data_IF_854586732057
#
_entry.id   IF_854586732057
#
_cell.length_a   1.000
_cell.length_b   1.000
_cell.length_c   1.000
_cell.angle_alpha   90.00
_cell.angle_beta   90.00
_cell.angle_gamma   90.00
#
_symmetry.space_group_name_H-M   'P 1'
#
loop_
_entity.id
_entity.type
_entity.pdbx_description
1 polymer ?
#
# COMPACT_ATOMS: atom_id res chain seq x y z
N UNK A 1 -0.05 -32.16 10.49
CA UNK A 1 0.60 -31.59 9.29
C UNK A 1 1.47 -31.01 9.50
N UNK A 2 2.43 -30.65 8.69
CA UNK A 2 4.09 -29.77 8.47
C UNK A 2 3.56 -28.57 8.50
N UNK A 3 2.92 -27.28 9.31
CA UNK A 3 2.90 -26.30 9.26
C UNK A 3 4.00 -25.45 8.80
N UNK A 4 5.14 -25.67 9.00
CA UNK A 4 5.89 -24.57 8.60
C UNK A 4 6.50 -24.47 7.16
N UNK A 5 5.76 -23.23 6.64
CA UNK A 5 5.85 -22.81 5.37
C UNK A 5 7.43 -22.75 5.05
N UNK A 6 8.10 -22.89 4.19
CA UNK A 6 9.23 -23.60 3.65
C UNK A 6 9.87 -22.11 3.33
N UNK A 7 10.52 -20.94 4.21
CA UNK A 7 10.28 -20.12 3.88
C UNK A 7 11.93 -20.24 3.99
N UNK A 8 12.65 -20.95 4.18
CA UNK A 8 14.32 -20.41 4.45
C UNK A 8 14.88 -21.04 2.80
N UNK A 9 14.02 -22.38 2.75
CA UNK A 9 13.79 -23.11 1.21
C UNK A 9 13.66 -21.90 -0.22
N UNK A 10 12.87 -20.90 0.12
CA UNK A 10 12.16 -20.32 -0.90
C UNK A 10 13.54 -19.16 -0.93
N UNK A 11 13.81 -18.79 0.39
CA UNK A 11 14.73 -17.20 0.70
C UNK A 11 16.27 -18.04 -0.10
N UNK A 12 16.44 -19.25 -0.06
CA UNK A 12 17.44 -20.03 -0.91
C UNK A 12 17.88 -20.11 -2.09
N UNK A 13 16.17 -20.64 -2.86
CA UNK A 13 16.14 -21.14 -3.97
C UNK A 13 15.54 -19.18 -4.61
N UNK A 14 15.33 -18.62 -4.49
CA UNK A 14 15.50 -16.95 -5.13
C UNK A 14 16.37 -16.40 -5.04
N UNK A 15 17.36 -16.55 -4.35
CA UNK A 15 18.16 -15.31 -3.89
C UNK A 15 17.64 -14.27 -2.89
N UNK A 16 16.53 -14.54 -2.01
CA UNK A 16 16.17 -12.93 -1.49
C UNK A 16 16.40 -13.47 -0.22
N UNK A 17 16.15 -11.78 0.62
CA UNK A 17 16.47 -11.42 1.56
C UNK A 17 15.27 -11.69 2.30
N UNK A 18 14.23 -11.47 2.07
CA UNK A 18 12.86 -11.35 2.20
C UNK A 18 11.81 -12.38 1.46
N UNK A 19 10.67 -12.66 2.36
CA UNK A 19 9.18 -13.14 1.70
C UNK A 19 8.03 -12.51 2.05
N UNK A 20 7.12 -12.01 1.27
CA UNK A 20 6.15 -11.28 1.39
C UNK A 20 4.93 -11.88 1.28
N UNK A 21 3.96 -12.33 1.78
CA UNK A 21 2.87 -13.31 2.13
C UNK A 21 1.31 -12.12 1.02
N UNK A 22 0.84 -12.58 0.49
CA UNK A 22 -0.59 -12.24 0.21
C UNK A 22 -1.67 -13.20 0.55
N UNK A 23 -2.13 -12.96 1.67
CA UNK A 23 -3.10 -13.50 2.49
C UNK A 23 -4.82 -13.57 1.77
N UNK A 24 -4.89 -14.18 1.55
CA UNK A 24 -6.43 -14.39 0.58
C UNK A 24 -7.23 -14.97 1.32
N UNK A 25 -8.26 -13.79 1.99
CA UNK A 25 -9.65 -13.74 2.49
C UNK A 25 -10.80 -14.21 2.26
N UNK A 26 -11.28 -15.19 2.35
CA UNK A 26 -12.36 -15.65 1.84
C UNK A 26 -14.21 -14.81 2.05
N UNK A 27 -13.81 -13.16 2.58
CA UNK A 27 -14.29 -12.93 3.39
C UNK A 27 -14.56 -11.58 2.82
N UNK A 28 -15.82 -10.73 3.58
CA UNK A 28 -16.10 -9.37 3.11
C UNK A 28 -14.97 -7.97 4.54
N UNK A 29 -13.90 -7.41 3.71
CA UNK A 29 -13.62 -6.59 4.35
C UNK A 29 -12.68 -5.50 3.83
N UNK A 30 -11.83 -4.92 4.25
CA UNK A 30 -10.91 -3.85 3.59
C UNK A 30 -9.32 -4.47 3.55
N UNK A 31 -9.21 -4.67 2.19
CA UNK A 31 -7.60 -4.99 1.82
C UNK A 31 -7.11 -3.84 2.45
N UNK A 32 -5.79 -4.38 3.05
CA UNK A 32 -4.34 -3.83 3.92
C UNK A 32 -3.17 -4.34 3.73
N UNK A 33 -2.20 -3.48 4.12
CA UNK A 33 -0.97 -4.12 3.97
C UNK A 33 -0.26 -3.75 5.11
N UNK A 34 0.59 -5.03 5.35
CA UNK A 34 1.41 -4.29 6.35
C UNK A 34 3.11 -5.28 6.32
N UNK A 35 3.52 -3.83 5.66
CA UNK A 35 5.13 -3.84 5.06
C UNK A 35 5.66 -4.07 6.23
N UNK A 36 7.12 -4.52 6.07
CA UNK A 36 8.87 -4.27 7.12
C UNK A 36 8.62 -2.72 7.38
N UNK A 37 8.65 -2.28 8.61
CA UNK A 37 8.75 -1.30 8.99
C UNK A 37 10.48 -0.96 9.52
N UNK A 38 11.26 0.05 9.17
CA UNK A 38 12.79 -0.23 9.23
C UNK A 38 13.04 0.16 10.52
N UNK A 39 12.03 0.49 11.68
CA UNK A 39 12.72 0.93 12.96
C UNK A 39 12.18 0.26 14.06
N UNK A 40 10.88 -0.97 13.40
CA UNK A 40 10.79 -2.00 14.42
C UNK A 40 11.24 -2.64 14.27
N UNK A 41 11.87 -3.65 15.55
CA UNK A 41 12.19 -5.25 15.45
C UNK A 41 11.72 -6.42 14.74
N UNK A 42 12.49 -6.72 13.51
CA UNK A 42 11.71 -7.84 12.99
C UNK A 42 11.34 -8.86 13.69
N UNK A 43 11.74 -8.89 14.91
CA UNK A 43 10.67 -10.03 15.67
C UNK A 43 9.37 -9.57 16.12
N UNK A 44 8.75 -8.00 15.66
CA UNK A 44 7.57 -7.98 15.95
C UNK A 44 6.94 -6.92 14.68
N UNK A 45 7.79 -6.90 13.33
CA UNK A 45 7.72 -7.45 11.67
C UNK A 45 7.70 -8.58 11.24
N UNK A 46 7.46 -10.05 11.75
CA UNK A 46 7.64 -10.88 11.51
C UNK A 46 7.88 -11.20 9.90
N UNK A 47 6.44 -10.63 9.66
CA UNK A 47 6.29 -10.53 7.80
C UNK A 47 5.54 -10.16 7.52
N UNK A 48 6.10 -9.46 5.85
CA UNK A 48 5.74 -8.78 5.30
C UNK A 48 4.53 -9.71 5.12
N UNK A 49 3.30 -8.76 5.17
CA UNK A 49 1.67 -9.31 4.88
C UNK A 49 1.09 -8.46 4.29
N UNK A 50 0.14 -9.06 3.01
CA UNK A 50 -0.69 -8.07 2.54
C UNK A 50 -1.97 -8.89 2.62
N UNK A 51 -2.99 -8.22 3.30
CA UNK A 51 -4.69 -9.31 3.26
C UNK A 51 -5.48 -8.57 2.64
N UNK A 52 -5.49 -9.65 1.45
CA UNK A 52 -6.73 -9.34 0.15
C UNK A 52 -8.06 -10.26 0.64
N UNK A 53 -9.24 -9.43 0.83
CA UNK A 53 -10.40 -9.98 0.83
C UNK A 53 -11.24 -9.72 -0.37
N UNK A 54 -11.96 -10.68 -0.71
CA UNK A 54 -12.46 -11.08 -1.41
C UNK A 54 -13.65 -10.66 -2.18
N UNK A 55 -14.34 -9.82 -0.87
CA UNK A 55 -15.41 -8.98 -1.19
C UNK A 55 -15.16 -7.35 -0.70
N UNK A 56 -15.48 -6.74 -1.42
CA UNK A 56 -15.10 -4.96 -0.57
C UNK A 56 -16.34 -4.98 -0.04
N UNK A 57 -16.34 -5.08 1.64
CA UNK A 57 -17.15 -4.58 2.88
C UNK A 57 -18.71 -5.46 3.10
N UNK A 58 -19.30 -5.82 4.17
CA UNK A 58 -20.15 -6.42 4.57
C UNK A 58 -20.92 -6.35 3.50
N UNK A 59 -21.45 -5.06 3.01
CA UNK A 59 -22.96 -4.89 1.91
C UNK A 59 -22.75 -4.88 0.76
N UNK A 60 -21.60 -5.49 -0.06
CA UNK A 60 -21.15 -5.93 -1.51
C UNK A 60 -20.60 -7.17 -1.48
N UNK A 61 -21.59 -7.68 -2.56
CA UNK A 61 -21.28 -9.24 -3.31
C UNK A 61 -19.68 -9.10 -4.21
N UNK A 62 -19.07 -7.83 -4.56
CA UNK A 62 -18.37 -7.75 -5.68
C UNK A 62 -17.21 -8.08 -4.94
N UNK A 63 -16.36 -8.83 -5.92
CA UNK A 63 -14.87 -9.65 -6.12
C UNK A 63 -14.27 -8.28 -6.07
N UNK A 64 -12.88 -8.80 -5.42
CA UNK A 64 -11.93 -7.10 -5.08
C UNK A 64 -11.34 -7.64 -7.28
N UNK A 65 -10.53 -6.44 -7.52
CA UNK A 65 -10.48 -6.30 -8.93
C UNK A 65 -8.77 -6.72 -8.55
N UNK A 66 -8.24 -6.58 -9.56
CA UNK A 66 -6.59 -6.95 -10.63
C UNK A 66 -6.13 -5.86 -9.61
N UNK A 67 -6.47 -4.28 -9.65
CA UNK A 67 -5.97 -3.11 -8.90
C UNK A 67 -5.46 -3.15 -7.75
N UNK A 68 -6.37 -3.77 -7.26
CA UNK A 68 -6.56 -3.63 -5.36
C UNK A 68 -5.69 -4.77 -4.73
N UNK A 69 -5.13 -5.51 -5.94
CA UNK A 69 -3.90 -6.77 -5.16
C UNK A 69 -2.80 -5.91 -5.78
N UNK A 70 -2.33 -5.42 -6.94
CA UNK A 70 -1.36 -4.21 -7.37
C UNK A 70 -1.04 -3.01 -6.41
N UNK A 71 -2.09 -2.51 -6.02
CA UNK A 71 -2.37 -1.48 -4.85
C UNK A 71 -1.40 -2.18 -3.60
N UNK A 72 -2.01 -3.03 -2.65
CA UNK A 72 -1.52 -3.76 -1.39
C UNK A 72 -0.21 -4.01 -1.73
N UNK A 73 0.10 -4.83 -2.75
CA UNK A 73 1.45 -4.98 -3.28
C UNK A 73 2.82 -4.09 -3.15
N UNK A 74 2.31 -2.65 -3.63
CA UNK A 74 3.12 -1.67 -3.66
C UNK A 74 3.45 -1.10 -2.24
N UNK A 75 2.12 -1.04 -1.52
CA UNK A 75 2.81 -0.55 -0.02
C UNK A 75 3.69 -1.89 0.55
N UNK A 76 4.16 -2.96 -0.05
CA UNK A 76 5.23 -3.86 0.68
C UNK A 76 6.50 -2.73 0.59
N UNK A 77 6.73 -2.19 -0.50
CA UNK A 77 7.72 -1.58 -1.06
C UNK A 77 7.77 -0.33 -0.74
N UNK A 78 7.17 0.37 -0.12
CA UNK A 78 7.12 2.10 0.10
C UNK A 78 6.09 3.02 -0.41
N UNK A 79 5.11 1.95 -0.96
CA UNK A 79 4.41 3.11 -2.07
C UNK A 79 2.88 3.58 -0.30
N UNK A 80 2.81 4.94 -0.53
CA UNK A 80 1.75 5.53 0.38
C UNK A 80 0.37 5.87 -0.10
N UNK A 81 -0.66 5.74 0.47
CA UNK A 81 -1.89 6.30 -0.13
C UNK A 81 -2.19 8.09 -0.44
N UNK A 82 -2.30 8.16 -1.58
CA UNK A 82 -2.36 9.34 -2.04
C UNK A 82 -3.83 10.23 -2.50
N UNK A 83 -4.31 9.36 -1.79
CA UNK A 83 -6.50 10.15 -1.67
C UNK A 83 -6.50 10.54 -0.66
N UNK A 84 -7.03 11.67 -0.88
CA UNK A 84 -7.82 12.96 0.12
C UNK A 84 -8.15 12.58 1.74
N UNK A 85 -8.23 11.23 1.93
CA UNK A 85 -8.84 11.10 3.55
C UNK A 85 -7.56 9.52 3.51
N UNK A 86 -6.76 10.10 3.10
CA UNK A 86 -5.24 8.95 3.70
C UNK A 86 -4.67 9.31 4.90
N UNK A 87 -4.75 8.31 5.95
CA UNK A 87 -4.20 8.80 7.22
C UNK A 87 -2.71 9.05 6.96
N UNK A 88 -1.98 8.47 5.72
CA UNK A 88 -0.54 8.25 5.25
C UNK A 88 -0.36 9.61 4.95
N UNK A 89 -0.92 10.79 5.33
CA UNK A 89 -0.84 12.08 4.82
C UNK A 89 -0.71 12.94 5.58
N UNK A 90 -0.09 14.33 6.16
CA UNK A 90 -0.55 15.20 6.84
C UNK A 90 -1.73 15.89 6.96
N UNK A 91 -2.53 15.80 8.14
CA UNK A 91 -4.02 16.36 7.69
C UNK A 91 -3.73 17.72 7.31
N UNK A 92 -4.96 18.19 5.95
CA UNK A 92 -4.69 19.31 5.43
C UNK A 92 -3.93 19.54 3.99
N UNK A 93 -2.83 18.43 3.89
CA UNK A 93 -2.35 17.85 2.60
C UNK A 93 -3.13 18.46 1.57
N UNK A 94 -2.03 19.15 0.49
CA UNK A 94 -2.93 19.41 -0.70
C UNK A 94 -2.12 18.23 -1.75
N UNK A 95 -1.28 17.40 -1.46
CA UNK A 95 -1.30 16.42 -2.20
C UNK A 95 -2.25 16.10 -3.21
N UNK A 96 -3.21 15.34 -2.19
CA UNK A 96 -4.36 14.25 -3.08
C UNK A 96 -4.77 15.67 -4.19
N UNK A 97 -5.14 16.83 -3.85
CA UNK A 97 -5.89 17.41 -4.86
C UNK A 97 -5.02 17.90 -5.82
N UNK A 98 -3.60 18.00 -6.16
CA UNK A 98 -2.92 18.08 -7.27
C UNK A 98 -2.88 16.74 -7.89
N UNK A 99 -2.22 15.06 -7.00
CA UNK A 99 -2.22 13.86 -7.59
C UNK A 99 -3.67 14.16 -8.76
N UNK A 100 -4.85 14.03 -8.22
CA UNK A 100 -6.07 13.92 -8.48
C UNK A 100 -6.11 14.76 -10.04
N UNK A 101 -5.18 15.56 -10.07
CA UNK A 101 -5.17 17.08 -11.48
C UNK A 101 -4.09 16.77 -12.14
N UNK A 102 -3.03 15.97 -11.88
CA UNK A 102 -1.67 16.05 -12.76
C UNK A 102 -1.82 14.40 -13.08
N UNK A 103 -2.08 13.46 -12.08
CA UNK A 103 -2.61 11.88 -12.13
C UNK A 103 -3.49 11.27 -11.83
N UNK A 104 -4.76 11.49 -12.39
CA UNK A 104 -5.86 11.35 -12.73
C UNK A 104 -6.21 9.79 -12.60
N UNK A 105 -4.78 8.97 -13.27
CA UNK A 105 -4.82 7.46 -13.43
C UNK A 105 -3.49 6.88 -12.28
N UNK A 106 -3.63 7.70 -11.53
CA UNK A 106 -2.79 7.29 -10.49
C UNK A 106 -3.03 5.64 -9.04
N UNK A 107 -2.35 4.89 -9.32
CA UNK A 107 -2.37 3.58 -8.93
C UNK A 107 -2.74 3.51 -6.95
N UNK A 108 -1.91 5.05 -6.60
CA UNK A 108 -2.28 4.81 -4.68
C UNK A 108 -3.09 6.37 -5.00
N UNK A 109 -3.75 7.07 -6.25
CA UNK A 109 -4.22 7.91 -5.75
C UNK A 109 -5.41 8.01 -5.17
N UNK A 110 -6.03 6.90 -5.13
CA UNK A 110 -7.65 6.23 -5.08
C UNK A 110 -8.61 7.06 -5.71
N UNK A 111 -9.95 6.48 -5.54
CA UNK A 111 -10.89 6.80 -7.27
C UNK A 111 -11.36 7.83 -6.95
N UNK A 112 -10.95 9.67 -6.85
CA UNK A 112 -12.07 10.55 -6.52
C UNK A 112 -12.76 10.94 -7.05
N UNK A 113 -13.01 9.82 -8.46
CA UNK A 113 -13.94 10.28 -9.50
C UNK A 113 -15.08 9.30 -9.35
N UNK A 114 -15.21 7.96 -8.54
CA UNK A 114 -16.43 7.33 -8.45
C UNK A 114 -16.55 6.26 -9.47
N UNK A 115 -15.30 6.00 -10.13
CA UNK A 115 -15.65 4.64 -11.33
C UNK A 115 -15.06 3.43 -11.00
N UNK A 116 -14.64 2.90 -9.88
CA UNK A 116 -14.15 2.03 -9.88
C UNK A 116 -15.19 0.80 -8.72
N UNK A 117 -16.05 0.94 -8.43
CA UNK A 117 -17.08 -0.06 -8.14
C UNK A 117 -17.24 -0.67 -8.94
N UNK A 118 -17.14 -0.83 -10.16
CA UNK A 118 -17.59 -1.79 -11.26
C UNK A 118 -16.58 -2.59 -11.59
N UNK A 119 -17.19 -3.87 -10.43
CA UNK A 119 -16.96 -5.15 -10.68
C UNK A 119 -16.08 -5.61 -11.73
N UNK A 120 -15.95 -5.02 -13.08
CA UNK A 120 -15.90 -5.65 -15.00
C UNK A 120 -14.12 -5.04 -14.71
N UNK A 121 -13.39 -4.51 -14.16
CA UNK A 121 -11.76 -4.69 -14.53
C UNK A 121 -11.46 -6.18 -14.38
N UNK A 122 -11.06 -6.36 -15.05
CA UNK A 122 -10.43 -8.03 -15.42
C UNK A 122 -8.51 -7.77 -15.28
N UNK A 123 -8.26 -5.90 -15.51
CA UNK A 123 -7.28 -5.35 -15.52
C UNK A 123 -6.89 -4.28 -14.61
N UNK A 124 -5.41 -3.99 -14.53
CA UNK A 124 -4.99 -2.85 -14.19
C UNK A 124 -4.94 -1.86 -14.44
N UNK A 125 -6.17 -0.75 -14.83
CA UNK A 125 -6.63 0.46 -15.88
C UNK A 125 -5.42 1.73 -15.02
N UNK A 126 -4.39 1.52 -14.05
CA UNK A 126 -4.23 2.55 -13.65
C UNK A 126 -2.30 2.56 -13.83
N UNK A 127 -2.03 3.85 -13.36
CA UNK A 127 -0.05 3.76 -13.67
C UNK A 127 0.38 4.12 -12.73
N UNK A 128 1.54 3.78 -12.54
CA UNK A 128 2.84 4.10 -11.31
C UNK A 128 3.52 5.47 -11.38
N UNK A 129 2.98 6.45 -11.34
CA UNK A 129 3.60 7.85 -11.89
C UNK A 129 4.86 7.86 -11.42
N UNK A 130 5.34 9.25 -11.53
CA UNK A 130 6.75 9.49 -11.04
C UNK A 130 6.89 9.37 -9.59
N UNK A 131 5.58 10.16 -9.06
CA UNK A 131 5.47 10.39 -7.50
C UNK A 131 5.62 8.95 -7.05
N UNK A 132 4.64 7.59 -7.01
CA UNK A 132 4.59 6.90 -6.62
C UNK A 132 6.26 5.66 -7.04
N UNK A 133 6.42 5.94 -8.01
CA UNK A 133 7.94 5.98 -8.25
C UNK A 133 8.88 6.54 -7.80
N UNK A 134 9.07 7.68 -7.23
CA UNK A 134 9.74 7.83 -5.98
C UNK A 134 9.81 7.29 -4.84
N UNK A 135 8.22 6.96 -4.29
CA UNK A 135 8.36 6.48 -2.94
C UNK A 135 8.82 5.21 -2.90
N UNK A 136 8.62 4.03 -4.16
CA UNK A 136 9.50 3.07 -4.16
C UNK A 136 10.91 3.14 -4.57
N UNK A 137 11.66 4.35 -4.49
CA UNK A 137 13.00 4.16 -4.67
C UNK A 137 13.44 3.78 -6.45
N UNK A 138 12.56 3.66 -7.34
CA UNK A 138 12.77 3.45 -8.90
C UNK A 138 13.54 4.88 -9.15
N UNK A 139 13.06 6.22 -8.31
CA UNK A 139 13.40 7.19 -9.03
C UNK A 139 13.81 7.99 -7.03
N UNK A 140 15.29 8.93 -7.24
CA UNK A 140 16.20 9.34 -6.49
C UNK A 140 15.14 11.03 -6.69
N UNK A 141 14.76 11.69 -7.30
CA UNK A 141 14.07 12.87 -7.20
C UNK A 141 13.12 13.14 -8.03
N UNK A 142 12.03 13.99 -7.79
CA UNK A 142 11.18 14.57 -8.14
C UNK A 142 10.75 16.01 -8.33
N UNK A 143 9.93 17.06 -9.28
CA UNK A 143 9.54 18.32 -8.97
C UNK A 143 9.03 18.75 -8.53
N UNK A 144 8.48 17.53 -7.38
CA UNK A 144 7.34 18.10 -6.57
C UNK A 144 7.74 18.09 -5.32
N UNK A 145 9.21 17.97 -4.83
CA UNK A 145 9.39 18.06 -3.58
C UNK A 145 9.33 19.71 -3.34
N UNK A 146 9.69 20.26 -4.10
CA UNK A 146 9.61 21.38 -3.19
C UNK A 146 8.54 22.07 -2.72
N UNK A 147 7.01 21.39 -3.32
CA UNK A 147 6.22 21.95 -3.22
C UNK A 147 5.46 21.16 -2.24
N UNK A 148 5.49 20.04 -2.12
CA UNK A 148 5.23 19.16 -1.55
C UNK A 148 6.60 18.16 -0.51
N UNK A 149 7.23 19.16 0.60
CA UNK A 149 7.97 18.96 1.46
C UNK A 149 7.36 17.44 2.06
N UNK A 150 5.77 17.10 2.48
CA UNK A 150 5.82 16.04 3.17
C UNK A 150 6.40 14.69 2.67
N UNK A 151 7.10 14.49 1.39
CA UNK A 151 7.18 13.60 0.83
C UNK A 151 8.71 13.23 0.82
N UNK A 152 9.21 14.20 1.57
CA UNK A 152 10.80 14.10 1.56
C UNK A 152 10.95 13.17 2.51
N UNK A 153 9.73 13.39 3.68
CA UNK A 153 9.70 12.08 4.93
C UNK A 153 9.54 10.94 4.57
N UNK A 154 9.05 10.58 3.02
CA UNK A 154 9.43 9.37 2.35
C UNK A 154 10.44 8.67 2.65
N UNK A 155 11.09 7.44 3.01
CA UNK A 155 12.12 6.56 2.64
C UNK A 155 12.01 6.27 1.82
N UNK A 156 12.57 6.15 0.33
CA UNK A 156 12.09 5.65 -0.64
C UNK A 156 12.74 3.86 -0.60
N UNK A 157 11.73 2.80 -0.90
CA UNK A 157 12.04 1.49 -0.14
C UNK A 157 12.23 1.30 1.09
N UNK A 158 11.32 2.11 1.87
CA UNK A 158 11.19 1.23 3.17
C UNK A 158 10.12 2.78 3.87
N UNK A 159 8.70 1.84 4.16
CA UNK A 159 8.22 2.55 5.15
C UNK A 159 8.62 2.34 6.71
N UNK A 160 7.79 4.10 6.86
CA UNK A 160 7.83 4.60 8.09
C UNK A 160 8.58 3.97 9.16
N UNK A 161 8.64 5.44 10.09
CA UNK A 161 8.80 5.00 11.49
C UNK A 161 7.81 4.54 12.16
N UNK A 162 7.77 3.90 13.47
CA UNK A 162 6.89 3.32 14.23
C UNK A 162 6.19 4.42 14.67
N UNK A 163 6.39 5.79 14.72
CA UNK A 163 5.94 6.87 15.18
C UNK A 163 4.90 7.11 14.23
N UNK A 164 5.20 7.00 13.05
CA UNK A 164 3.95 7.22 11.81
C UNK A 164 2.91 6.42 11.87
N UNK A 165 3.06 5.12 11.93
CA UNK A 165 2.33 3.86 12.54
C UNK A 165 1.38 3.60 13.74
N UNK A 166 2.00 4.78 14.53
CA UNK A 166 1.61 4.87 16.06
C UNK A 166 0.17 5.52 15.72
N UNK A 167 0.11 6.83 15.10
CA UNK A 167 -0.65 7.83 14.92
C UNK A 167 -1.69 7.00 13.85
N UNK A 168 -1.36 5.90 13.04
CA UNK A 168 -2.46 5.25 12.38
C UNK A 168 -3.35 4.29 13.04
N UNK A 169 -2.77 3.37 13.73
CA UNK A 169 -3.43 1.96 14.50
C UNK A 169 -4.03 2.79 15.68
N UNK A 170 -4.23 4.42 15.79
CA UNK A 170 -5.38 4.77 17.11
C UNK A 170 -6.39 5.03 16.50
N UNK A 171 -6.59 4.65 15.00
CA UNK A 171 -7.59 4.78 14.33
C UNK A 171 -8.43 3.70 14.00
N UNK A 172 -7.72 2.34 13.56
CA UNK A 172 -8.12 1.31 12.99
C UNK A 172 -8.45 -0.06 13.86
N UNK A 173 -8.06 -0.17 15.47
CA UNK A 173 -8.87 -0.91 16.21
C UNK A 173 -9.92 -0.68 16.98
N UNK A 174 -11.04 -1.06 16.67
CA UNK A 174 -12.33 -0.97 17.50
C UNK A 174 -12.10 -2.05 18.94
N UNK A 175 -12.23 -1.06 20.06
CA UNK A 175 -12.63 -1.45 21.34
C UNK A 175 -13.13 -2.61 21.55
#
# INVERSE_FOLDING_TARGET
>A
MDTALPEQQLLEQYQAESVCYLVFLPKSGTSFTLPRMADVPEQLTQRELSFVFYYQDAQRIQRQCPYIYAHELLHQFGAIDLYSNSPQLPVGSRLPEYVAAEYPDEIMGGNTQGHYYETELTEIGFEITPLTAYCLGWVDTLPELDSYPELTRIRPGALYSSEYYQELIQYELPT
#
